data_IF_290731632188
#
_entry.id   IF_290731632188
#
_cell.length_a   1.000
_cell.length_b   1.000
_cell.length_c   1.000
_cell.angle_alpha   90.00
_cell.angle_beta   90.00
_cell.angle_gamma   90.00
#
_symmetry.space_group_name_H-M   'P 1'
#
loop_
_entity.id
_entity.type
_entity.pdbx_description
1 polymer ?
#
# COMPACT_ATOMS: atom_id res chain seq x y z
N UNK A 1 -10.12 23.19 -12.22
CA UNK A 1 -9.87 21.94 -12.48
C UNK A 1 -9.81 21.05 -10.88
N UNK A 2 -10.36 20.32 -11.12
CA UNK A 2 -11.13 19.31 -9.88
C UNK A 2 -9.75 18.28 -10.24
N UNK A 3 -8.92 18.77 -8.75
CA UNK A 3 -7.58 17.05 -8.61
C UNK A 3 -8.98 16.37 -7.31
N UNK A 4 -8.81 15.23 -8.35
CA UNK A 4 -9.16 14.30 -7.60
C UNK A 4 -8.55 14.25 -6.38
N UNK A 5 -9.39 13.40 -5.05
CA UNK A 5 -8.59 13.15 -3.67
C UNK A 5 -7.40 12.39 -4.01
N UNK A 6 -7.78 11.24 -4.95
CA UNK A 6 -7.04 10.15 -4.56
C UNK A 6 -5.47 10.30 -5.62
N UNK A 7 -5.42 11.16 -6.51
CA UNK A 7 -4.13 11.42 -7.09
C UNK A 7 -3.26 12.35 -5.90
N UNK A 8 -3.77 13.34 -5.50
CA UNK A 8 -2.96 13.78 -3.98
C UNK A 8 -2.69 13.00 -3.35
N UNK A 9 -3.39 11.74 -2.82
CA UNK A 9 -2.90 10.92 -2.00
C UNK A 9 -1.86 10.23 -2.68
N UNK A 10 -1.92 9.57 -3.60
CA UNK A 10 -0.86 9.26 -4.76
C UNK A 10 0.34 9.82 -4.64
N UNK A 11 0.34 11.33 -5.04
CA UNK A 11 1.46 12.34 -5.13
C UNK A 11 1.89 12.28 -3.43
N UNK A 12 1.46 12.58 -2.67
CA UNK A 12 1.75 12.64 -0.90
C UNK A 12 2.65 11.06 -0.87
N UNK A 13 1.72 9.74 -1.01
CA UNK A 13 2.55 8.97 -1.06
C UNK A 13 4.09 8.74 -1.61
N UNK A 14 4.59 9.14 -2.87
CA UNK A 14 5.41 9.04 -3.59
C UNK A 14 6.47 10.05 -3.52
N UNK A 15 5.53 11.40 -2.79
CA UNK A 15 6.67 12.08 -2.22
C UNK A 15 7.40 11.84 -0.70
N UNK A 16 6.63 11.00 0.14
CA UNK A 16 6.85 10.42 0.97
C UNK A 16 7.96 9.33 0.92
N UNK A 17 8.16 8.32 0.20
CA UNK A 17 9.05 7.59 -0.22
C UNK A 17 9.91 7.82 -0.96
N UNK A 18 10.06 9.20 -1.72
CA UNK A 18 11.04 9.66 -2.10
C UNK A 18 12.27 10.28 -1.06
N UNK A 19 11.74 11.35 -0.63
CA UNK A 19 12.33 11.33 0.86
C UNK A 19 12.86 10.64 1.97
N UNK A 20 12.01 9.20 2.08
CA UNK A 20 12.54 8.43 2.70
C UNK A 20 13.81 7.82 2.28
N UNK A 21 13.98 7.65 0.85
CA UNK A 21 15.20 7.22 0.16
C UNK A 21 16.07 8.17 0.16
N UNK A 22 16.00 9.60 0.59
CA UNK A 22 17.01 10.22 0.44
C UNK A 22 17.69 10.50 1.16
N UNK A 23 16.40 10.56 2.59
CA UNK A 23 16.83 10.80 4.02
C UNK A 23 17.82 9.39 4.68
N UNK A 24 17.39 8.13 4.44
CA UNK A 24 17.75 7.10 4.90
C UNK A 24 19.20 6.50 3.56
N UNK A 25 19.17 6.68 2.75
CA UNK A 25 19.60 6.51 1.40
C UNK A 25 19.89 4.81 1.25
N UNK A 26 18.53 4.26 1.76
CA UNK A 26 18.21 3.29 0.85
C UNK A 26 17.07 3.06 -0.22
N UNK A 27 17.02 2.35 -0.97
CA UNK A 27 16.15 2.37 -1.65
C UNK A 27 14.95 1.19 -1.86
N UNK A 28 13.43 1.51 -1.72
CA UNK A 28 12.36 1.17 -1.44
C UNK A 28 12.46 0.04 -2.66
N UNK A 29 11.53 -1.06 -1.83
CA UNK A 29 11.71 -2.37 -2.94
C UNK A 29 10.57 -2.37 -3.09
N UNK A 30 10.26 -1.63 -4.41
CA UNK A 30 8.51 -1.88 -5.31
C UNK A 30 8.05 -2.86 -5.42
N UNK A 31 9.13 -4.42 -5.61
CA UNK A 31 8.34 -5.40 -6.23
C UNK A 31 8.37 -6.59 -4.79
N UNK A 32 8.71 -5.95 -3.87
CA UNK A 32 8.01 -6.61 -2.38
C UNK A 32 7.17 -5.66 -1.66
N UNK A 33 6.90 -4.57 -2.68
CA UNK A 33 5.97 -3.48 -1.54
C UNK A 33 4.37 -4.40 -2.50
N UNK A 34 3.67 -4.10 -1.70
CA UNK A 34 2.39 -4.44 -1.79
C UNK A 34 1.20 -2.90 -1.50
N UNK A 35 0.48 -2.97 -2.46
CA UNK A 35 -0.67 -2.19 -1.82
C UNK A 35 -1.76 -2.76 -1.39
N UNK A 36 -2.24 -2.53 -0.41
CA UNK A 36 -3.56 -3.12 0.58
C UNK A 36 -4.08 -1.91 0.79
N UNK A 37 -5.67 -2.10 0.23
CA UNK A 37 -6.93 -1.43 0.24
C UNK A 37 -7.06 -1.53 1.26
N UNK A 38 -7.68 -0.33 2.42
CA UNK A 38 -8.36 -1.05 3.41
C UNK A 38 -9.93 0.21 3.27
N UNK A 39 -11.20 -0.55 3.22
CA UNK A 39 -12.43 -0.78 2.78
C UNK A 39 -12.76 -0.67 1.59
N UNK A 40 -13.74 0.21 0.31
CA UNK A 40 -14.42 0.02 -0.74
C UNK A 40 -13.74 1.41 -1.39
N UNK A 41 -12.36 0.89 -2.34
CA UNK A 41 -12.00 1.97 -3.04
C UNK A 41 -11.89 1.19 -4.09
N UNK A 42 -13.06 2.30 -5.10
CA UNK A 42 -13.07 2.08 -6.67
C UNK A 42 -11.08 2.51 -7.51
N UNK A 43 -11.26 1.35 -8.48
CA UNK A 43 -9.95 1.91 -8.82
C UNK A 43 -8.54 0.87 -8.79
N UNK A 44 -8.31 0.00 -8.39
CA UNK A 44 -6.76 -0.35 -7.49
C UNK A 44 -5.71 -0.86 -8.37
N UNK A 45 -6.54 -1.26 -9.74
CA UNK A 45 -5.66 -1.51 -11.00
C UNK A 45 -4.56 -0.27 -11.25
N UNK A 46 -5.40 0.85 -11.87
CA UNK A 46 -4.67 1.90 -12.13
C UNK A 46 -3.84 2.40 -10.74
N UNK A 47 -3.80 2.45 -9.48
CA UNK A 47 -3.15 2.55 -8.35
C UNK A 47 -1.87 2.17 -7.91
N UNK A 48 -2.02 0.95 -8.36
CA UNK A 48 -0.60 -0.18 -8.27
C UNK A 48 0.21 -0.29 -9.76
N UNK A 49 -0.18 0.11 -10.90
CA UNK A 49 -0.04 0.20 -12.13
C UNK A 49 1.05 1.54 -12.06
N UNK A 50 0.40 2.80 -11.43
CA UNK A 50 1.04 4.30 -11.19
C UNK A 50 2.40 3.77 -9.94
N UNK A 51 2.00 3.04 -8.80
CA UNK A 51 3.31 3.05 -7.73
C UNK A 51 4.21 1.91 -8.63
N UNK A 52 4.05 1.12 -9.27
CA UNK A 52 4.67 -0.31 -9.48
C UNK A 52 5.22 -1.30 -8.59
N UNK A 53 4.13 -1.21 -7.80
CA UNK A 53 3.95 -2.12 -6.62
C UNK A 53 2.72 -3.45 -7.21
N UNK A 54 2.80 -4.52 -6.15
CA UNK A 54 2.13 -5.38 -6.53
C UNK A 54 0.50 -4.97 -5.28
N UNK A 55 -0.34 -5.54 -5.61
CA UNK A 55 -1.71 -5.47 -5.39
C UNK A 55 -1.64 -6.71 -4.18
N UNK A 56 -1.93 -5.59 -2.99
CA UNK A 56 -2.04 -6.94 -1.91
C UNK A 56 -3.24 -7.22 -1.20
N UNK A 57 -3.38 -8.36 -0.77
CA UNK A 57 -4.50 -8.77 -0.07
C UNK A 57 -4.45 -8.32 1.62
N UNK A 58 -6.07 -7.99 2.22
CA UNK A 58 -5.94 -7.79 3.68
C UNK A 58 -5.77 -8.71 4.91
N UNK A 59 -5.70 -9.92 4.11
CA UNK A 59 -4.99 -11.35 4.64
C UNK A 59 -3.50 -11.61 4.80
N UNK A 60 -2.36 -10.20 3.87
CA UNK A 60 -1.13 -10.50 4.40
C UNK A 60 -0.60 -10.58 5.82
N UNK A 61 0.46 -10.72 5.62
CA UNK A 61 1.25 -11.01 6.91
C UNK A 61 1.66 -9.93 7.12
N UNK A 62 1.83 -9.40 8.34
CA UNK A 62 2.94 -8.51 9.15
C UNK A 62 2.98 -8.94 10.64
N UNK A 63 5.07 -9.27 10.09
CA UNK A 63 5.80 -9.30 11.43
C UNK A 63 5.13 -10.42 11.89
N UNK A 64 4.71 -11.34 11.23
CA UNK A 64 4.12 -12.62 11.62
C UNK A 64 2.42 -12.78 11.88
N UNK A 65 1.74 -11.83 11.97
CA UNK A 65 0.81 -11.63 11.95
C UNK A 65 -0.27 -11.28 10.95
N UNK A 66 -1.30 -12.11 10.94
CA UNK A 66 -2.55 -11.73 9.41
C UNK A 66 -2.94 -10.66 9.92
N UNK A 67 -3.04 -9.51 8.78
CA UNK A 67 -3.87 -8.40 8.83
C UNK A 67 -5.26 -8.77 8.25
N UNK A 68 -6.07 -7.96 8.99
CA UNK A 68 -7.28 -8.27 8.89
C UNK A 68 -8.27 -9.69 8.91
N UNK A 69 -7.30 -10.51 9.67
CA UNK A 69 -7.86 -11.17 10.39
C UNK A 69 -9.14 -11.05 11.57
N UNK A 70 -10.21 -11.78 11.66
CA UNK A 70 -10.95 -11.65 12.86
C UNK A 70 -10.15 -11.66 13.91
N UNK A 71 -10.21 -10.75 14.69
CA UNK A 71 -9.60 -10.91 15.99
C UNK A 71 -10.06 -12.81 17.29
N UNK A 72 -10.80 -13.12 16.51
CA UNK A 72 -11.54 -14.32 16.82
C UNK A 72 -11.38 -15.90 15.95
N UNK A 73 -10.14 -16.16 14.81
CA UNK A 73 -10.57 -16.98 14.62
C UNK A 73 -9.69 -18.27 15.49
N UNK A 74 -10.58 -18.62 16.09
CA UNK A 74 -9.73 -20.01 16.98
C UNK A 74 -9.67 -21.01 15.70
N UNK A 75 -8.60 -21.39 16.06
CA UNK A 75 -7.51 -22.86 14.84
C UNK A 75 -8.79 -23.53 15.60
N UNK A 76 -9.71 -24.63 14.72
CA UNK A 76 -10.02 -25.79 15.50
C UNK A 76 -9.20 -26.60 15.67
#
# INVERSE_FOLDING_TARGET
MRRDSREEQMMFLRWLLMWFEAISGLRVNMDKSELILVGKVENVEDLVTELRCQVGSLSSTYLGMSLGARFNSVAA
#
